data_IF_526397197818
#
_entry.id   IF_526397197818
#
_cell.length_a   1.000
_cell.length_b   1.000
_cell.length_c   1.000
_cell.angle_alpha   90.00
_cell.angle_beta   90.00
_cell.angle_gamma   90.00
#
_symmetry.space_group_name_H-M   'P 1'
#
loop_
_entity.id
_entity.type
_entity.pdbx_description
1 polymer ?
#
# COMPACT_ATOMS: atom_id res chain seq x y z
N UNK A 1 5.80 -16.18 18.30
CA UNK A 1 4.67 -16.20 17.11
C UNK A 1 3.68 -14.65 16.77
N UNK A 2 2.97 -14.57 17.85
CA UNK A 2 2.34 -13.21 17.58
C UNK A 2 2.93 -12.28 17.36
N UNK A 3 3.81 -11.65 17.83
CA UNK A 3 5.25 -10.87 17.51
C UNK A 3 5.02 -10.71 16.02
N UNK A 4 5.32 -11.53 15.41
CA UNK A 4 5.86 -12.03 14.10
C UNK A 4 4.40 -12.13 13.24
N UNK A 5 3.68 -12.55 13.71
CA UNK A 5 2.21 -12.58 13.08
C UNK A 5 1.95 -10.43 12.86
N UNK A 6 1.96 -9.79 14.16
CA UNK A 6 1.64 -8.62 14.12
C UNK A 6 2.20 -7.92 12.97
N UNK A 7 3.94 -7.68 12.99
CA UNK A 7 4.84 -7.12 12.47
C UNK A 7 5.06 -7.97 11.15
N UNK A 8 5.14 -8.59 10.64
CA UNK A 8 4.75 -9.36 9.54
C UNK A 8 2.76 -8.38 8.49
N UNK A 9 1.90 -8.36 9.40
CA UNK A 9 0.73 -8.15 9.17
C UNK A 9 0.94 -6.65 8.86
N UNK A 10 1.83 -5.74 9.79
CA UNK A 10 2.14 -4.14 9.72
C UNK A 10 2.80 -4.08 8.39
N UNK A 11 3.99 -5.24 8.01
CA UNK A 11 4.59 -4.72 7.32
C UNK A 11 3.95 -4.53 5.77
N UNK A 12 2.98 -5.78 5.98
CA UNK A 12 2.30 -5.76 4.53
C UNK A 12 1.68 -4.40 4.04
N UNK A 13 1.00 -3.81 5.38
CA UNK A 13 0.04 -2.83 4.93
C UNK A 13 1.12 -1.88 4.77
N UNK A 14 2.30 -1.52 4.97
CA UNK A 14 3.21 -0.37 5.51
C UNK A 14 3.72 -0.51 3.61
N UNK A 15 3.76 -1.47 2.67
CA UNK A 15 4.45 -1.54 1.27
C UNK A 15 3.02 -1.12 0.61
N UNK A 16 2.05 -1.61 1.19
CA UNK A 16 0.19 -1.79 -0.13
C UNK A 16 0.29 -0.25 0.26
N UNK A 17 0.35 0.68 0.99
CA UNK A 17 0.44 2.12 1.06
C UNK A 17 1.22 2.74 0.26
N UNK A 18 2.09 2.26 0.64
CA UNK A 18 3.68 3.46 0.12
C UNK A 18 3.79 3.28 -1.37
N UNK A 19 3.98 1.84 -2.12
CA UNK A 19 4.40 0.94 -3.15
C UNK A 19 3.46 0.50 -3.87
N UNK A 20 1.72 1.42 -3.62
CA UNK A 20 0.94 1.13 -4.47
C UNK A 20 1.17 1.97 -6.32
N UNK A 21 0.62 1.55 -7.08
CA UNK A 21 0.37 2.07 -8.63
C UNK A 21 -0.08 3.84 -7.82
N UNK A 22 0.51 4.67 -8.17
CA UNK A 22 -0.11 5.81 -8.09
C UNK A 22 -1.45 6.37 -8.67
N UNK A 23 -2.37 6.92 -8.43
CA UNK A 23 -3.55 6.86 -9.12
C UNK A 23 -3.56 7.55 -10.13
N UNK A 24 -3.81 7.12 -11.35
CA UNK A 24 -3.50 8.10 -12.68
C UNK A 24 -5.30 8.61 -12.45
N UNK A 25 -4.61 10.37 -12.28
CA UNK A 25 -5.02 11.48 -12.87
C UNK A 25 -5.79 11.26 -14.09
N UNK A 26 -7.24 11.01 -14.69
CA UNK A 26 -8.11 10.92 -15.86
C UNK A 26 -7.86 12.84 -16.32
N UNK A 27 -6.82 12.62 -17.12
CA UNK A 27 -7.16 13.98 -18.15
C UNK A 27 -8.34 14.29 -18.54
N UNK A 28 -9.00 15.22 -18.48
CA UNK A 28 -9.82 15.72 -19.38
C UNK A 28 -9.38 16.09 -20.38
N UNK A 29 -9.74 15.45 -21.63
CA UNK A 29 -10.05 16.09 -22.76
C UNK A 29 -10.52 17.34 -22.95
N UNK A 30 -10.14 18.35 -23.47
CA UNK A 30 -10.82 19.64 -24.02
C UNK A 30 -10.86 19.53 -25.06
#
# INVERSE_FOLDING_TARGET
VYTFLLVGTLGIIFFAIFFREPPKVPSKKK
#
